data_IF_249569885450
#
_entry.id   IF_249569885450
#
_cell.length_a   1.000
_cell.length_b   1.000
_cell.length_c   1.000
_cell.angle_alpha   90.00
_cell.angle_beta   90.00
_cell.angle_gamma   90.00
#
_symmetry.space_group_name_H-M   'P 1'
#
loop_
_entity.id
_entity.type
_entity.pdbx_description
1 polymer ?
#
# COMPACT_ATOMS: atom_id res chain seq x y z
N UNK A 1 -12.54 -12.82 13.19
CA UNK A 1 -11.24 -12.18 12.72
C UNK A 1 -10.13 -11.09 13.12
N UNK A 2 -9.24 -11.53 13.42
CA UNK A 2 -8.40 -10.90 14.41
C UNK A 2 -7.49 -10.22 13.26
N UNK A 3 -8.06 -8.11 13.64
CA UNK A 3 -7.38 -7.46 12.94
C UNK A 3 -5.71 -7.25 13.63
N UNK A 4 -5.12 -7.94 12.66
CA UNK A 4 -3.52 -7.74 12.84
C UNK A 4 -2.83 -6.57 12.04
N UNK A 5 -3.83 -5.71 11.73
CA UNK A 5 -3.23 -4.67 11.18
C UNK A 5 -2.55 -4.12 11.58
N UNK A 6 -1.13 -3.20 11.10
CA UNK A 6 -0.54 -2.59 11.96
C UNK A 6 -0.89 -0.80 11.22
N UNK A 7 -0.61 0.23 11.89
CA UNK A 7 -1.14 1.64 11.67
C UNK A 7 -0.13 2.15 10.40
N UNK A 8 1.18 1.36 10.79
CA UNK A 8 2.16 2.10 9.46
C UNK A 8 1.94 1.30 8.25
N UNK A 9 0.96 0.04 8.22
CA UNK A 9 1.13 -0.72 6.84
C UNK A 9 0.74 -0.49 5.69
N UNK A 10 -0.57 0.82 6.05
CA UNK A 10 -1.26 1.06 4.66
C UNK A 10 -0.53 2.53 4.51
N UNK A 11 0.41 2.79 5.76
CA UNK A 11 1.24 4.51 5.09
C UNK A 11 2.93 4.07 4.10
N UNK A 12 2.99 2.45 4.32
CA UNK A 12 3.93 2.33 3.65
C UNK A 12 3.85 1.88 2.26
N UNK A 13 2.68 0.90 2.60
CA UNK A 13 1.80 0.54 1.37
C UNK A 13 1.44 1.60 0.18
N UNK A 14 1.39 3.14 0.66
CA UNK A 14 0.59 4.30 -0.19
C UNK A 14 0.95 4.23 -1.26
N UNK A 15 2.60 4.31 -1.60
CA UNK A 15 3.09 4.83 -2.92
C UNK A 15 2.96 3.61 -3.71
N UNK A 16 3.49 2.86 -3.45
CA UNK A 16 3.31 1.43 -4.85
C UNK A 16 1.32 1.53 -4.89
N UNK A 17 0.31 1.24 -4.07
CA UNK A 17 -0.52 1.21 -4.43
C UNK A 17 -1.34 2.59 -5.51
N UNK A 18 -0.78 3.95 -4.92
CA UNK A 18 -0.76 5.13 -5.33
C UNK A 18 -0.53 5.05 -7.00
N UNK A 19 0.13 4.44 -7.50
CA UNK A 19 0.86 4.40 -8.73
C UNK A 19 -0.18 3.41 -9.79
N UNK A 20 -0.34 2.35 -9.01
CA UNK A 20 -1.35 1.12 -9.59
C UNK A 20 -2.77 1.86 -10.18
N UNK A 21 -3.27 2.52 -8.74
CA UNK A 21 -4.30 3.15 -9.13
C UNK A 21 -4.86 4.18 -10.10
N UNK A 22 -3.16 4.91 -10.27
CA UNK A 22 -3.39 5.68 -10.75
C UNK A 22 -2.84 5.88 -12.52
N UNK A 23 -2.63 4.38 -12.72
CA UNK A 23 -2.62 3.41 -13.82
C UNK A 23 -4.13 3.18 -14.36
N UNK A 24 -5.00 3.08 -13.96
CA UNK A 24 -6.46 2.73 -14.16
C UNK A 24 -6.85 3.75 -15.31
N UNK A 25 -7.23 3.38 -16.20
CA UNK A 25 -7.75 4.40 -17.39
C UNK A 25 -8.93 4.51 -17.36
N UNK A 26 -9.19 5.74 -18.05
CA UNK A 26 -10.64 6.26 -17.77
C UNK A 26 -11.69 5.48 -18.14
N UNK A 27 -12.04 5.00 -19.30
CA UNK A 27 -12.22 3.97 -19.74
C UNK A 27 -12.42 2.73 -18.90
N UNK A 28 -12.10 2.42 -17.97
CA UNK A 28 -12.08 1.24 -17.32
C UNK A 28 -13.57 1.34 -16.63
N UNK A 29 -14.48 0.49 -15.76
CA UNK A 29 -15.26 0.40 -15.16
C UNK A 29 -15.18 0.67 -13.70
N UNK A 30 -13.94 0.46 -13.58
CA UNK A 30 -13.21 1.10 -11.94
C UNK A 30 -13.03 1.93 -11.85
N UNK A 31 -12.91 2.84 -12.99
CA UNK A 31 -12.08 4.02 -12.82
C UNK A 31 -12.42 5.26 -11.42
N UNK A 32 -13.97 5.35 -11.57
CA UNK A 32 -14.72 6.14 -10.30
C UNK A 32 -14.21 5.72 -9.04
N UNK A 33 -13.86 4.02 -8.63
CA UNK A 33 -13.41 3.41 -7.50
C UNK A 33 -11.66 3.76 -7.04
N UNK A 34 -10.94 3.60 -8.01
CA UNK A 34 -9.54 3.80 -7.99
C UNK A 34 -9.53 5.18 -7.59
N UNK A 35 -10.51 6.35 -8.28
CA UNK A 35 -9.99 7.91 -7.88
C UNK A 35 -10.81 7.82 -6.26
N UNK A 36 -12.03 7.22 -6.32
CA UNK A 36 -12.45 7.05 -4.76
C UNK A 36 -11.04 6.51 -3.94
N UNK A 37 -10.52 5.27 -4.11
CA UNK A 37 -9.29 4.97 -3.33
C UNK A 37 -7.75 6.28 -3.11
N UNK A 38 -7.74 6.71 -4.22
CA UNK A 38 -6.89 7.42 -3.87
C UNK A 38 -7.09 9.20 -3.68
N UNK A 39 -8.23 9.47 -3.44
CA UNK A 39 -8.84 10.50 -2.51
C UNK A 39 -8.52 9.79 -0.81
N UNK A 40 -9.22 8.60 -0.57
CA UNK A 40 -8.88 7.86 0.66
C UNK A 40 -7.35 7.87 0.49
N UNK A 41 -6.45 7.30 0.44
CA UNK A 41 -4.94 7.08 0.69
C UNK A 41 -4.42 8.63 0.78
N UNK A 42 -4.95 9.75 0.22
CA UNK A 42 -4.46 10.97 0.01
C UNK A 42 -4.25 11.45 1.67
N UNK A 43 -5.19 10.89 2.27
CA UNK A 43 -5.36 11.34 4.26
C UNK A 43 -4.32 10.82 5.29
N UNK A 44 -3.53 9.65 4.30
CA UNK A 44 -2.39 8.61 4.90
C UNK A 44 -0.98 9.07 5.09
N UNK A 45 -0.39 9.74 5.75
CA UNK A 45 0.81 10.14 5.70
C UNK A 45 1.67 8.51 4.78
N UNK A 46 2.64 9.44 4.27
CA UNK A 46 3.72 7.86 3.35
C UNK A 46 4.87 7.45 4.36
N UNK A 47 5.03 6.69 4.62
CA UNK A 47 6.43 6.23 5.54
C UNK A 47 7.41 5.68 4.58
N UNK A 48 9.01 5.75 5.30
CA UNK A 48 9.85 5.35 4.54
C UNK A 48 10.01 3.88 4.78
N UNK A 49 9.99 2.79 3.92
CA UNK A 49 10.20 1.30 4.06
C UNK A 49 11.22 0.75 4.68
N UNK A 50 12.08 1.62 4.96
CA UNK A 50 13.12 1.26 6.12
C UNK A 50 12.92 1.50 7.29
N UNK A 51 11.76 2.30 7.76
CA UNK A 51 11.17 2.37 9.01
C UNK A 51 10.56 0.83 9.28
N UNK A 52 9.99 0.28 8.53
CA UNK A 52 9.15 -1.25 8.79
C UNK A 52 10.04 -2.11 9.29
N UNK A 53 9.71 -2.94 10.37
CA UNK A 53 10.44 -3.98 10.83
C UNK A 53 10.49 -4.84 10.18
N UNK A 54 12.31 -5.39 9.63
CA UNK A 54 12.32 -6.66 9.06
C UNK A 54 11.67 -7.77 8.80
N UNK A 55 11.04 -8.24 10.15
CA UNK A 55 10.75 -9.37 10.22
C UNK A 55 8.47 -9.10 10.08
N UNK A 56 8.51 -7.57 9.82
CA UNK A 56 7.43 -7.45 9.09
C UNK A 56 6.94 -8.47 7.82
N UNK A 57 5.64 -8.90 7.64
CA UNK A 57 4.87 -9.29 6.77
C UNK A 57 4.67 -9.10 5.48
N UNK A 58 4.57 -7.42 5.78
CA UNK A 58 4.47 -6.23 4.66
C UNK A 58 5.62 -6.32 3.87
N UNK A 59 6.87 -6.22 4.34
CA UNK A 59 7.77 -6.28 3.46
C UNK A 59 7.99 -7.78 2.74
N UNK A 60 6.95 -8.40 2.57
CA UNK A 60 7.37 -9.57 0.77
C UNK A 60 6.75 -8.80 0.10
N UNK A 61 5.67 -7.76 0.14
CA UNK A 61 4.92 -6.96 -0.87
C UNK A 61 5.44 -5.77 -1.12
N UNK A 62 6.91 -5.32 -0.43
CA UNK A 62 7.49 -4.20 -0.94
C UNK A 62 8.85 -4.60 -1.41
N UNK A 63 9.32 -6.06 -1.46
CA UNK A 63 10.64 -6.85 -1.65
C UNK A 63 11.64 -6.75 -1.01
N UNK A 64 11.35 -6.57 0.32
CA UNK A 64 12.70 -6.03 0.81
C UNK A 64 12.28 -7.49 2.70
N UNK A 65 12.08 -8.87 1.74
CA UNK A 65 11.93 -9.44 2.84
C UNK A 65 13.31 -10.18 3.81
N UNK A 66 12.84 -10.42 5.25
CA UNK A 66 14.15 -11.10 5.97
C UNK A 66 14.16 -12.50 5.89
N UNK A 67 13.13 -13.40 5.66
CA UNK A 67 13.24 -14.81 5.16
C UNK A 67 13.97 -14.82 3.60
N UNK A 68 14.77 -15.79 3.60
CA UNK A 68 15.16 -16.43 2.62
C UNK A 68 13.89 -17.63 2.07
N UNK A 69 14.08 -18.01 0.44
CA UNK A 69 13.55 -18.76 0.11
C UNK A 69 13.65 -19.67 -0.38
#
# INVERSE_FOLDING_TARGET
MFNSSLVYELAVLRPPVQEILQAVPATSPAYPEARRLLTFLSFVATIDEGAVPGNSIVREFLGGSAFEY
#
